data_IF_344921838418
#
_entry.id   IF_344921838418
#
_cell.length_a   1.000
_cell.length_b   1.000
_cell.length_c   1.000
_cell.angle_alpha   90.00
_cell.angle_beta   90.00
_cell.angle_gamma   90.00
#
_symmetry.space_group_name_H-M   'P 1'
#
loop_
_entity.id
_entity.type
_entity.pdbx_description
1 polymer ?
#
# COMPACT_ATOMS: atom_id res chain seq x y z
N UNK A 1 7.97 4.92 0.46
CA UNK A 1 7.52 4.93 1.34
C UNK A 1 8.02 5.16 2.09
N UNK A 2 9.41 5.51 2.51
CA UNK A 2 10.45 5.79 3.42
C UNK A 2 9.99 7.73 4.33
N UNK A 3 9.00 8.38 3.19
CA UNK A 3 8.29 9.56 3.41
C UNK A 3 7.22 10.27 4.37
N UNK A 4 6.47 8.82 4.25
CA UNK A 4 5.35 8.48 4.58
C UNK A 4 5.53 8.13 6.70
N UNK A 5 4.71 9.18 6.90
CA UNK A 5 4.61 9.31 8.48
C UNK A 5 3.80 8.45 9.70
N UNK A 6 2.79 8.64 8.63
CA UNK A 6 1.22 8.10 9.29
C UNK A 6 0.83 6.66 8.58
N UNK A 7 0.84 6.72 7.59
CA UNK A 7 0.76 5.27 6.20
C UNK A 7 1.99 4.49 6.64
N UNK A 8 1.99 3.29 7.39
CA UNK A 8 3.18 2.35 7.32
C UNK A 8 3.04 1.20 6.88
N UNK A 9 4.37 1.11 6.13
CA UNK A 9 4.47 -0.58 4.94
C UNK A 9 3.79 -1.72 6.76
N UNK A 10 2.92 -2.25 5.83
CA UNK A 10 2.43 -4.23 6.77
C UNK A 10 1.86 -4.94 5.44
N UNK A 11 2.01 -5.76 5.57
CA UNK A 11 1.41 -6.97 4.97
C UNK A 11 0.12 -7.40 5.18
N UNK A 12 -0.49 -7.20 6.34
CA UNK A 12 -2.08 -7.19 6.45
C UNK A 12 -2.68 -6.12 6.10
N UNK A 13 -3.80 -6.52 6.01
CA UNK A 13 -5.18 -5.69 5.79
C UNK A 13 -6.29 -5.39 7.01
N UNK A 14 -7.61 -4.00 6.89
CA UNK A 14 -7.79 -4.15 7.90
C UNK A 14 -7.95 -3.93 8.94
N UNK A 15 -6.65 -3.14 9.23
CA UNK A 15 -6.25 -2.59 11.22
C UNK A 15 -7.34 -1.74 11.28
N UNK A 16 -6.99 -0.70 12.53
CA UNK A 16 -7.64 0.65 12.71
C UNK A 16 -6.18 1.37 12.17
N UNK A 17 -5.13 1.13 11.84
CA UNK A 17 -4.04 1.92 11.16
C UNK A 17 -3.90 1.80 10.11
N UNK A 18 -4.30 2.99 9.06
CA UNK A 18 -3.77 3.08 7.71
C UNK A 18 -2.23 2.37 7.20
N UNK A 19 -2.42 1.55 6.38
CA UNK A 19 -1.01 0.49 5.98
C UNK A 19 -0.69 0.82 4.26
N UNK A 20 0.39 0.75 3.81
CA UNK A 20 0.90 0.58 2.37
C UNK A 20 1.89 -0.35 2.23
N UNK A 21 1.24 -1.55 1.22
CA UNK A 21 2.12 -2.75 0.75
C UNK A 21 2.47 -2.23 -0.81
N UNK A 22 3.86 -3.19 -1.11
CA UNK A 22 3.94 -3.63 -2.46
C UNK A 22 3.81 -4.81 -3.18
N UNK A 23 2.82 -4.95 -3.41
CA UNK A 23 2.26 -6.56 -3.69
C UNK A 23 3.36 -8.02 -4.35
N UNK A 24 3.82 -6.92 -5.47
CA UNK A 24 4.99 -7.98 -5.97
C UNK A 24 5.59 -9.11 -4.93
N UNK A 25 6.34 -8.64 -3.88
CA UNK A 25 7.26 -8.92 -3.15
C UNK A 25 6.31 -9.39 -1.63
N UNK A 26 5.03 -9.12 -1.99
CA UNK A 26 4.66 -8.87 -0.36
C UNK A 26 3.25 -10.20 -0.72
N UNK A 27 2.13 -9.80 -0.86
CA UNK A 27 0.84 -10.45 -1.03
C UNK A 27 0.36 -11.08 -2.11
N UNK A 28 1.23 -11.12 -3.14
CA UNK A 28 1.24 -11.53 -4.87
C UNK A 28 3.29 -11.55 -5.37
N UNK A 29 3.80 -11.87 -4.17
CA UNK A 29 5.12 -12.79 -4.61
C UNK A 29 5.29 -14.27 -5.12
N UNK A 30 4.01 -15.08 -5.42
CA UNK A 30 4.17 -16.20 -5.72
C UNK A 30 3.77 -16.46 -7.41
N UNK A 31 2.91 -15.37 -7.47
CA UNK A 31 2.52 -15.36 -9.05
C UNK A 31 3.87 -14.87 -9.86
N UNK A 32 4.35 -15.12 -10.84
CA UNK A 32 5.37 -14.79 -11.57
C UNK A 32 5.33 -12.98 -12.54
N UNK A 33 5.83 -12.80 -13.21
CA UNK A 33 5.44 -11.30 -13.47
C UNK A 33 4.08 -11.07 -14.43
N UNK A 34 4.04 -12.63 -15.54
CA UNK A 34 3.19 -12.32 -16.47
C UNK A 34 1.99 -12.49 -15.38
N UNK A 35 2.21 -13.40 -14.69
CA UNK A 35 1.03 -13.87 -14.07
C UNK A 35 0.17 -12.88 -13.21
N UNK A 36 0.96 -11.85 -12.82
CA UNK A 36 0.74 -10.19 -12.15
C UNK A 36 -0.10 -9.70 -12.75
N UNK A 37 0.92 -9.40 -14.36
CA UNK A 37 0.39 -8.51 -15.38
C UNK A 37 -1.01 -8.91 -15.93
N UNK A 38 -1.13 -10.16 -16.02
CA UNK A 38 -2.82 -10.78 -16.49
C UNK A 38 -3.88 -10.39 -15.52
N UNK A 39 -3.68 -10.12 -13.89
CA UNK A 39 -4.25 -9.46 -13.13
C UNK A 39 -4.24 -7.98 -12.75
N UNK A 40 -3.47 -7.35 -13.61
CA UNK A 40 -3.44 -5.99 -13.42
C UNK A 40 -2.30 -5.60 -12.19
N UNK A 41 -1.85 -6.41 -11.75
CA UNK A 41 -0.36 -6.08 -10.92
C UNK A 41 0.80 -5.37 -11.84
N UNK A 42 0.70 -4.28 -11.76
CA UNK A 42 2.14 -4.32 -12.39
C UNK A 42 3.32 -3.82 -11.13
N UNK A 43 4.90 -3.68 -11.64
CA UNK A 43 5.64 -2.94 -10.77
C UNK A 43 5.06 -1.74 -10.17
N UNK A 44 4.70 -0.74 -10.73
CA UNK A 44 3.97 0.53 -9.75
C UNK A 44 2.60 0.76 -9.22
N UNK A 45 2.36 -0.77 -8.67
CA UNK A 45 1.00 -0.62 -8.10
C UNK A 45 1.61 -1.08 -6.33
N UNK A 46 0.93 -0.19 -6.07
CA UNK A 46 0.53 0.31 -4.01
C UNK A 46 -0.77 -0.21 -3.89
N UNK A 47 -0.60 -0.59 -3.02
CA UNK A 47 -1.48 -1.10 -2.09
C UNK A 47 -2.09 -0.66 -0.53
N UNK A 48 -3.24 0.67 -0.63
CA UNK A 48 -3.44 1.39 0.45
C UNK A 48 -4.56 0.53 1.47
N UNK A 49 -4.37 -0.22 2.89
CA UNK A 49 -5.06 -0.45 3.33
C UNK A 49 -5.81 1.00 4.11
N UNK A 50 -6.88 1.61 3.93
CA UNK A 50 -7.41 2.90 5.03
C UNK A 50 -7.88 2.54 6.22
N UNK A 51 -7.27 2.57 7.51
CA UNK A 51 -7.80 2.70 8.71
C UNK A 51 -8.79 3.64 9.42
N UNK A 52 -8.65 3.75 10.51
CA UNK A 52 -10.04 4.88 10.80
C UNK A 52 -9.29 6.23 11.94
N UNK A 53 -7.91 6.61 10.80
CA UNK A 53 -7.46 8.11 11.62
C UNK A 53 -9.08 9.25 11.23
N UNK A 54 -8.22 10.35 11.24
CA UNK A 54 -9.17 11.34 10.82
C UNK A 54 -9.17 11.41 9.21
N UNK A 55 -10.51 11.75 8.27
CA UNK A 55 -10.25 11.21 7.17
C UNK A 55 -9.35 12.51 6.27
N UNK A 56 -8.56 13.46 7.07
CA UNK A 56 -7.76 14.56 6.30
C UNK A 56 -6.26 14.40 6.43
N UNK A 57 -5.99 13.54 7.31
CA UNK A 57 -4.57 13.04 7.82
C UNK A 57 -3.90 12.02 6.47
N UNK A 58 -5.03 11.15 6.09
CA UNK A 58 -4.23 10.09 5.26
C UNK A 58 -3.87 10.87 3.55
N UNK A 59 -4.98 12.07 3.56
CA UNK A 59 -4.26 12.47 2.11
C UNK A 59 -3.05 13.95 2.37
N UNK A 60 -3.21 14.27 3.49
CA UNK A 60 -2.41 15.14 3.88
C UNK A 60 -1.31 14.20 4.26
N UNK A 61 -0.65 13.37 4.74
CA UNK A 61 0.46 12.27 5.28
C UNK A 61 0.79 11.75 3.45
N UNK A 62 0.02 11.27 2.26
CA UNK A 62 0.20 10.78 0.70
C UNK A 62 1.23 12.98 -0.02
N UNK A 63 0.25 13.29 0.36
CA UNK A 63 0.93 14.66 -0.37
C UNK A 63 2.03 14.81 0.17
N UNK A 64 2.58 14.66 1.81
CA UNK A 64 3.19 15.63 2.23
C UNK A 64 4.72 14.36 1.98
N UNK A 65 4.59 13.26 1.29
CA UNK A 65 5.35 12.30 0.49
C UNK A 65 6.28 11.78 -0.61
N UNK A 66 4.83 13.19 -1.25
CA UNK A 66 5.42 13.03 -2.75
C UNK A 66 6.39 14.00 -2.76
#
# INVERSE_FOLDING_TARGET
MNRLKLILPATSLGDIYSSITYPPISSHREPNETQRAERGISDGLLRLSVGIEAPQDIPTDLESAL
#
